data_IF_940130403220
#
_entry.id   IF_940130403220
#
_cell.length_a   1.000
_cell.length_b   1.000
_cell.length_c   1.000
_cell.angle_alpha   90.00
_cell.angle_beta   90.00
_cell.angle_gamma   90.00
#
_symmetry.space_group_name_H-M   'P 1'
#
loop_
_entity.id
_entity.type
_entity.pdbx_description
1 polymer ?
#
# COMPACT_ATOMS: atom_id res chain seq x y z
N UNK A 1 -22.07 -13.05 14.54
CA UNK A 1 -22.21 -12.36 13.11
C UNK A 1 -21.16 -12.81 11.79
N UNK A 2 -22.01 -13.10 10.81
CA UNK A 2 -21.62 -13.70 10.03
C UNK A 2 -20.26 -13.14 9.32
N UNK A 3 -19.19 -14.18 8.82
CA UNK A 3 -18.12 -13.59 8.44
C UNK A 3 -18.22 -13.40 6.91
N UNK A 4 -17.95 -12.56 5.98
CA UNK A 4 -17.87 -12.47 4.64
C UNK A 4 -16.62 -13.15 3.70
N UNK A 5 -17.01 -14.30 3.46
CA UNK A 5 -15.83 -14.76 3.05
C UNK A 5 -15.64 -14.83 1.37
N UNK A 6 -14.24 -14.48 0.98
CA UNK A 6 -14.12 -14.20 0.13
C UNK A 6 -12.77 -14.69 -0.38
N UNK A 7 -12.27 -14.31 -1.41
CA UNK A 7 -10.61 -15.09 -2.17
C UNK A 7 -9.41 -14.26 -1.25
N UNK A 8 -10.06 -12.91 -0.95
CA UNK A 8 -8.92 -12.54 -0.21
C UNK A 8 -8.85 -13.43 1.78
N UNK A 9 -10.10 -13.36 2.07
CA UNK A 9 -9.73 -13.65 3.39
C UNK A 9 -9.49 -15.76 3.31
N UNK A 10 -9.61 -15.90 2.50
CA UNK A 10 -9.06 -17.44 2.49
C UNK A 10 -7.83 -17.47 1.91
N UNK A 11 -7.31 -16.47 0.92
CA UNK A 11 -5.74 -16.44 0.43
C UNK A 11 -5.36 -15.44 1.45
N UNK A 12 -4.96 -14.74 2.80
CA UNK A 12 -4.36 -14.35 3.76
C UNK A 12 -4.55 -14.63 4.67
N UNK A 13 -5.74 -15.83 5.06
CA UNK A 13 -6.37 -16.20 6.46
C UNK A 13 -6.44 -15.52 7.46
N UNK A 14 -7.36 -14.41 6.16
CA UNK A 14 -8.01 -13.40 7.78
C UNK A 14 -9.69 -13.19 7.36
N UNK A 15 -10.24 -12.14 8.84
CA UNK A 15 -11.18 -12.62 9.01
C UNK A 15 -12.39 -11.64 8.00
N UNK A 16 -11.77 -10.62 7.58
CA UNK A 16 -12.27 -9.39 6.77
C UNK A 16 -11.96 -9.21 5.67
N UNK A 17 -12.64 -9.22 4.78
CA UNK A 17 -12.04 -8.21 3.08
C UNK A 17 -11.52 -7.08 3.05
N UNK A 18 -10.79 -6.68 4.33
CA UNK A 18 -10.67 -5.15 4.37
C UNK A 18 -8.51 -5.63 4.87
N UNK A 19 -7.63 -4.47 4.04
CA UNK A 19 -6.59 -4.50 4.12
C UNK A 19 -6.17 -2.73 4.34
N UNK A 20 -5.72 -2.88 5.42
CA UNK A 20 -4.17 -2.01 5.82
C UNK A 20 -3.37 -1.82 5.17
N UNK A 21 -3.63 -1.20 4.30
CA UNK A 21 -1.81 -1.21 3.19
C UNK A 21 -0.81 -0.42 3.47
N UNK A 22 0.54 -0.47 3.07
CA UNK A 22 1.77 -0.26 3.05
C UNK A 22 1.68 1.51 3.25
N UNK A 23 1.78 2.21 4.31
CA UNK A 23 2.29 3.75 4.34
C UNK A 23 3.96 3.58 5.18
N UNK A 24 4.32 4.52 3.95
CA UNK A 24 5.44 4.71 4.46
C UNK A 24 5.68 5.66 6.16
N UNK A 25 6.39 5.18 6.91
CA UNK A 25 6.31 6.08 8.06
C UNK A 25 5.41 5.73 8.67
N UNK A 26 4.28 5.44 8.42
CA UNK A 26 2.50 4.93 9.14
C UNK A 26 2.16 3.79 9.38
N UNK A 27 2.64 2.83 8.78
CA UNK A 27 2.17 1.50 9.04
C UNK A 27 3.45 0.81 9.47
N UNK A 28 3.44 1.01 10.86
CA UNK A 28 4.85 0.64 11.73
C UNK A 28 3.60 -0.74 12.54
N UNK A 29 4.28 -1.49 13.50
CA UNK A 29 4.28 -2.57 14.55
C UNK A 29 2.59 -2.28 14.78
N UNK A 30 2.56 -0.91 15.70
CA UNK A 30 1.49 -0.90 16.29
C UNK A 30 0.06 -1.26 15.47
N UNK A 31 -0.20 -0.52 14.10
CA UNK A 31 -0.91 -0.32 13.28
C UNK A 31 -1.18 -1.48 12.45
N UNK A 32 -0.31 -1.90 12.17
CA UNK A 32 -0.36 -3.85 11.56
C UNK A 32 -1.05 -4.96 12.46
N UNK A 33 -0.29 -4.72 14.04
CA UNK A 33 -0.76 -5.48 15.16
C UNK A 33 -2.67 -4.95 15.11
N UNK A 34 -2.73 -3.74 15.55
CA UNK A 34 -4.01 -3.46 15.69
C UNK A 34 -5.11 -4.11 14.44
N UNK A 35 -4.59 -3.59 13.32
CA UNK A 35 -5.61 -4.02 12.23
C UNK A 35 -5.61 -6.25 11.80
N UNK A 36 -4.38 -7.23 12.07
CA UNK A 36 -4.46 -7.96 12.26
C UNK A 36 -5.33 -8.55 13.83
N UNK A 37 -5.29 -7.84 14.69
CA UNK A 37 -6.23 -8.27 15.81
C UNK A 37 -7.56 -8.07 15.55
N UNK A 38 -7.79 -7.02 14.24
CA UNK A 38 -9.50 -6.63 14.37
C UNK A 38 -9.91 -7.63 13.14
N UNK A 39 -9.03 -8.91 12.73
CA UNK A 39 -9.45 -9.46 11.59
C UNK A 39 -9.50 -9.06 10.17
N UNK A 40 -8.84 -7.71 9.83
CA UNK A 40 -8.11 -7.13 8.72
C UNK A 40 -7.00 -7.98 8.21
N UNK A 41 -6.31 -7.52 7.32
CA UNK A 41 -4.97 -7.50 6.45
C UNK A 41 -4.06 -6.11 7.33
N UNK A 42 -3.26 -6.33 8.08
CA UNK A 42 -2.42 -5.81 8.15
C UNK A 42 -0.94 -5.85 8.15
N UNK A 43 -0.57 -4.64 6.66
CA UNK A 43 1.02 -4.80 5.97
C UNK A 43 1.67 -3.53 6.47
N UNK A 44 3.18 -4.17 6.95
CA UNK A 44 3.87 -3.01 7.43
C UNK A 44 5.00 -2.48 6.33
N UNK A 45 5.25 -0.99 6.47
CA UNK A 45 5.79 -0.12 5.21
C UNK A 45 7.78 -0.80 5.67
N UNK A 46 7.83 -0.78 4.54
CA UNK A 46 9.39 -1.50 4.72
C UNK A 46 10.69 -0.40 4.08
N UNK A 47 9.27 0.22 3.29
CA UNK A 47 10.12 1.35 2.22
C UNK A 47 11.11 2.25 2.88
N UNK A 48 10.54 2.62 4.36
CA UNK A 48 11.59 3.17 4.90
C UNK A 48 12.54 2.77 6.13
N UNK A 49 12.35 2.00 5.74
CA UNK A 49 13.43 1.24 7.11
C UNK A 49 14.25 0.31 6.19
N UNK A 50 15.86 0.62 7.25
CA UNK A 50 17.11 -0.13 6.72
C UNK A 50 16.48 -1.97 7.26
N UNK A 51 17.21 -2.88 6.74
CA UNK A 51 17.06 -4.15 7.15
C UNK A 51 16.89 -4.17 8.63
N UNK A 52 17.74 -3.94 9.36
CA UNK A 52 17.42 -4.27 10.77
C UNK A 52 16.71 -3.59 11.43
N UNK A 53 15.95 -2.30 11.18
CA UNK A 53 14.73 -1.96 11.52
C UNK A 53 13.48 -2.41 10.98
N UNK A 54 13.79 -3.64 9.48
CA UNK A 54 13.18 -4.26 9.08
C UNK A 54 12.42 -5.46 10.04
N UNK A 55 14.05 -6.16 10.38
CA UNK A 55 14.03 -7.15 11.46
C UNK A 55 13.26 -7.40 12.47
N UNK A 56 13.29 -5.86 12.93
CA UNK A 56 12.90 -5.30 14.54
C UNK A 56 11.74 -5.39 14.26
N UNK A 57 11.08 -4.35 13.37
CA UNK A 57 9.19 -4.01 12.96
C UNK A 57 8.91 -5.45 12.94
N UNK A 58 9.56 -6.34 12.32
CA UNK A 58 8.36 -8.12 11.91
C UNK A 58 8.41 -8.21 13.57
N UNK A 59 9.62 -8.64 14.58
CA UNK A 59 10.11 -9.11 15.46
C UNK A 59 8.87 -8.36 16.50
N UNK A 60 8.67 -6.84 16.57
CA UNK A 60 7.97 -6.01 17.11
C UNK A 60 6.40 -6.84 16.75
N UNK A 61 6.12 -6.83 15.67
CA UNK A 61 4.62 -6.89 15.39
C UNK A 61 4.38 -8.26 15.87
N UNK A 62 5.28 -9.45 15.83
CA UNK A 62 5.06 -10.99 16.09
C UNK A 62 4.89 -10.60 17.79
N UNK A 63 5.04 -9.71 18.76
CA UNK A 63 5.31 -9.63 20.07
C UNK A 63 3.62 -8.88 20.14
N UNK A 64 2.54 -8.48 19.54
CA UNK A 64 1.82 -7.61 19.31
C UNK A 64 0.37 -8.53 18.72
N UNK A 65 0.50 -9.29 18.29
CA UNK A 65 -0.12 -10.35 17.19
C UNK A 65 0.19 -11.29 17.23
N UNK A 66 -0.47 -12.58 17.44
CA UNK A 66 -0.29 -14.31 16.70
C UNK A 66 -1.19 -14.05 15.55
N UNK A 67 -1.72 -13.40 15.03
CA UNK A 67 -2.47 -12.82 13.63
C UNK A 67 -1.60 -12.82 11.89
N UNK A 68 -2.26 -13.29 11.18
CA UNK A 68 -1.27 -12.90 10.18
C UNK A 68 -1.42 -11.64 9.48
N UNK A 69 -0.13 -11.14 9.03
CA UNK A 69 0.04 -9.85 8.40
C UNK A 69 0.91 -9.94 7.29
N UNK A 70 1.34 -9.10 6.47
CA UNK A 70 2.22 -8.30 5.20
C UNK A 70 2.79 -7.50 5.73
N UNK A 71 3.98 -7.79 4.62
CA UNK A 71 5.30 -6.33 4.60
C UNK A 71 4.84 -6.06 3.13
N UNK A 72 5.37 -4.77 2.81
CA UNK A 72 5.52 -4.08 1.80
C UNK A 72 6.60 -3.77 1.35
N UNK A 73 7.50 -3.93 0.54
CA UNK A 73 8.56 -4.41 -0.35
C UNK A 73 8.80 -3.28 -1.51
N UNK A 74 9.41 -2.50 -1.55
CA UNK A 74 10.00 -1.65 -2.98
C UNK A 74 10.43 -2.92 -3.77
N UNK A 75 10.10 -3.07 -4.94
CA UNK A 75 10.78 -3.96 -5.82
C UNK A 75 12.21 -3.62 -6.60
N UNK A 76 12.59 -1.94 -6.31
CA UNK A 76 13.46 -1.72 -6.89
C UNK A 76 14.38 -1.60 -6.37
N UNK A 77 14.43 -1.56 -4.83
CA UNK A 77 15.40 -1.82 -3.19
C UNK A 77 16.40 -2.58 -3.81
N UNK A 78 17.97 -2.19 -3.83
CA UNK A 78 19.17 -3.29 -4.28
C UNK A 78 19.29 -3.96 -3.22
N UNK A 79 18.44 -4.60 -1.89
CA UNK A 79 18.62 -4.74 -1.01
C UNK A 79 17.03 -5.94 -1.13
N UNK A 80 16.14 -5.68 -1.80
CA UNK A 80 15.03 -6.19 -1.98
C UNK A 80 15.09 -8.39 -1.59
N UNK A 81 16.31 -9.10 -2.62
CA UNK A 81 16.24 -10.51 -2.47
C UNK A 81 16.49 -10.45 -1.06
N UNK A 82 17.35 -10.15 -0.22
CA UNK A 82 17.35 -10.37 1.14
C UNK A 82 16.66 -10.14 2.58
N UNK A 83 15.80 -8.57 1.74
CA UNK A 83 14.34 -8.62 2.17
C UNK A 83 13.64 -9.65 2.10
N UNK A 84 13.45 -10.42 1.37
CA UNK A 84 12.71 -11.52 1.04
C UNK A 84 13.01 -13.11 1.95
N UNK A 85 14.54 -12.90 1.70
CA UNK A 85 14.91 -13.93 2.38
C UNK A 85 14.24 -13.93 3.91
N UNK A 86 14.38 -12.59 4.82
CA UNK A 86 13.94 -12.09 5.91
C UNK A 86 12.09 -12.54 5.95
N UNK A 87 11.48 -12.44 5.12
CA UNK A 87 10.13 -12.64 5.14
C UNK A 87 9.62 -13.88 5.37
N UNK A 88 10.48 -14.62 4.44
CA UNK A 88 10.86 -16.08 4.31
C UNK A 88 11.06 -16.81 6.09
N UNK A 89 12.42 -16.47 5.97
CA UNK A 89 12.88 -16.79 7.45
C UNK A 89 11.73 -16.46 8.86
N UNK A 90 11.37 -15.58 8.96
CA UNK A 90 10.00 -15.31 9.63
C UNK A 90 8.77 -15.52 9.37
N UNK A 91 8.39 -16.15 8.31
CA UNK A 91 6.86 -16.97 8.18
C UNK A 91 6.16 -15.63 8.39
N UNK A 92 6.41 -14.71 7.76
CA UNK A 92 5.54 -13.44 6.93
C UNK A 92 4.45 -14.06 6.12
N UNK A 93 3.58 -13.99 5.96
CA UNK A 93 1.99 -14.12 5.44
C UNK A 93 1.97 -13.52 3.59
N UNK A 94 1.98 -12.88 4.27
CA UNK A 94 1.92 -11.95 2.57
C UNK A 94 3.45 -10.97 2.10
N UNK A 95 3.60 -11.11 1.26
CA UNK A 95 4.47 -9.62 0.39
C UNK A 95 3.91 -9.47 -0.39
N UNK A 96 3.81 -8.20 0.15
CA UNK A 96 3.29 -6.78 -1.04
C UNK A 96 4.59 -5.96 -1.95
N UNK A 97 4.04 -5.55 -2.62
CA UNK A 97 4.87 -5.24 -3.45
C UNK A 97 4.66 -3.33 -4.16
N UNK A 98 5.64 -2.59 -3.62
CA UNK A 98 5.84 -1.38 -4.19
C UNK A 98 6.58 -0.90 -5.63
N UNK A 99 5.31 -1.24 -6.95
CA UNK A 99 6.12 -1.33 -8.38
C UNK A 99 5.98 -3.11 -8.31
N UNK A 100 5.98 -3.51 -10.01
CA UNK A 100 6.21 -4.89 -10.23
C UNK A 100 7.46 -5.61 -9.59
N UNK A 101 7.70 -6.33 -8.74
CA UNK A 101 8.73 -7.22 -8.70
C UNK A 101 9.09 -8.17 -9.86
N UNK A 102 10.59 -8.47 -9.80
CA UNK A 102 11.54 -9.36 -10.47
C UNK A 102 10.61 -10.81 -10.98
N UNK A 103 10.29 -11.72 -11.48
CA UNK A 103 10.12 -12.74 -11.80
C UNK A 103 10.62 -13.60 -10.93
N UNK A 104 11.97 -13.91 -10.51
CA UNK A 104 12.50 -14.50 -10.23
C UNK A 104 12.11 -14.52 -8.70
N UNK A 105 11.39 -13.37 -7.96
CA UNK A 105 11.54 -12.61 -6.86
C UNK A 105 10.10 -13.37 -6.27
N UNK A 106 9.16 -13.19 -7.12
CA UNK A 106 8.07 -13.99 -7.09
C UNK A 106 7.87 -15.50 -6.68
N UNK A 107 8.66 -16.28 -7.65
CA UNK A 107 9.04 -17.19 -7.59
C UNK A 107 9.40 -18.04 -6.35
N UNK A 108 10.90 -17.00 -5.79
CA UNK A 108 11.16 -17.14 -4.73
C UNK A 108 10.03 -17.33 -3.08
N UNK A 109 9.58 -16.40 -3.18
CA UNK A 109 8.37 -16.30 -2.28
C UNK A 109 7.05 -17.16 -1.94
N UNK A 110 6.81 -17.93 -3.49
CA UNK A 110 5.74 -18.84 -4.15
C UNK A 110 6.02 -20.04 -3.54
N UNK A 111 7.59 -20.59 -4.01
CA UNK A 111 8.55 -21.94 -3.12
C UNK A 111 8.16 -22.06 -1.63
N UNK A 112 8.03 -21.08 -0.76
CA UNK A 112 8.42 -20.61 0.18
C UNK A 112 6.86 -20.72 0.88
N UNK A 113 5.89 -20.69 0.53
CA UNK A 113 4.36 -20.82 0.47
C UNK A 113 4.00 -19.44 0.82
N UNK A 114 4.44 -17.90 0.66
CA UNK A 114 4.64 -16.90 1.17
C UNK A 114 3.68 -16.38 0.27
N UNK A 115 2.20 -15.73 0.20
CA UNK A 115 1.39 -15.08 -0.62
C UNK A 115 1.57 -13.35 -0.86
N UNK A 116 1.96 -13.43 -2.52
CA UNK A 116 2.58 -12.77 -3.06
C UNK A 116 1.71 -11.64 -3.74
N UNK A 117 1.40 -10.38 -3.59
CA UNK A 117 0.34 -9.12 -3.12
C UNK A 117 0.98 -7.87 -4.25
N UNK A 118 1.24 -7.79 -5.19
CA UNK A 118 1.74 -6.60 -5.86
C UNK A 118 0.73 -5.72 -5.55
N UNK A 119 0.97 -4.52 -5.70
CA UNK A 119 0.18 -3.00 -6.10
C UNK A 119 0.52 -2.77 -7.51
N UNK A 120 -0.58 -2.54 -8.67
CA UNK A 120 -0.59 -2.02 -9.74
C UNK A 120 -1.45 -1.06 -9.86
N UNK A 121 -1.44 -0.22 -10.88
CA UNK A 121 -2.13 1.14 -11.54
C UNK A 121 -3.01 0.71 -12.63
N UNK A 122 -2.61 -0.17 -13.78
CA UNK A 122 -2.73 -0.90 -15.13
C UNK A 122 -3.40 -2.27 -15.22
N UNK A 123 -4.06 -2.45 -16.13
CA UNK A 123 -4.72 -3.78 -16.46
C UNK A 123 -3.72 -4.42 -17.08
N UNK A 124 -2.47 -4.03 -17.81
CA UNK A 124 -1.06 -4.46 -18.24
C UNK A 124 -0.30 -4.89 -17.40
N UNK A 125 -0.07 -4.42 -16.42
CA UNK A 125 0.63 -4.64 -15.37
C UNK A 125 0.24 -5.73 -14.60
N UNK A 126 -1.13 -5.91 -14.07
CA UNK A 126 -2.17 -7.11 -13.37
C UNK A 126 -1.67 -8.52 -14.26
N UNK A 127 -2.21 -8.07 -16.03
CA UNK A 127 -1.68 -9.52 -16.64
C UNK A 127 -0.21 -10.01 -16.45
N UNK A 128 0.73 -9.06 -16.38
CA UNK A 128 1.86 -9.34 -16.27
C UNK A 128 2.36 -9.58 -15.06
N UNK A 129 1.94 -9.40 -13.82
CA UNK A 129 2.53 -10.19 -12.18
C UNK A 129 1.67 -11.46 -12.16
N UNK A 130 0.39 -11.89 -12.84
CA UNK A 130 -0.21 -12.93 -13.10
C UNK A 130 0.50 -13.88 -13.41
N UNK A 131 1.14 -13.59 -14.86
CA UNK A 131 1.51 -14.59 -15.81
C UNK A 131 3.03 -14.99 -14.87
N UNK A 132 3.90 -14.58 -14.07
CA UNK A 132 4.95 -14.68 -13.03
C UNK A 132 4.13 -15.14 -12.05
N UNK A 133 3.12 -15.24 -11.27
CA UNK A 133 2.38 -16.30 -10.17
C UNK A 133 1.82 -15.54 -9.24
N UNK A 134 1.83 -14.10 -9.31
CA UNK A 134 1.34 -13.40 -8.17
C UNK A 134 0.18 -13.86 -7.66
N UNK A 135 -0.33 -14.36 -6.32
CA UNK A 135 -1.92 -14.49 -5.84
C UNK A 135 -3.20 -14.01 -5.74
N UNK A 136 -2.85 -12.70 -5.73
CA UNK A 136 -3.72 -11.64 -5.93
C UNK A 136 -3.00 -10.47 -6.14
N UNK A 137 -4.00 -9.31 -6.57
CA UNK A 137 -3.21 -7.45 -6.82
C UNK A 137 -3.82 -6.78 -6.30
N UNK A 138 -3.48 -6.05 -5.43
CA UNK A 138 -3.77 -4.89 -5.12
C UNK A 138 -3.92 -3.28 -6.08
N UNK A 139 -5.05 -3.64 -6.66
CA UNK A 139 -5.48 -2.69 -7.92
C UNK A 139 -6.11 -0.74 -7.36
N UNK A 140 -4.86 0.00 -7.30
CA UNK A 140 -5.34 1.53 -7.03
C UNK A 140 -5.39 2.59 -7.92
N UNK A 141 -6.75 2.66 -7.68
CA UNK A 141 -7.56 4.16 -8.90
C UNK A 141 -6.55 5.43 -8.40
N UNK A 142 -6.79 6.46 -9.01
CA UNK A 142 -6.36 7.58 -8.93
C UNK A 142 -6.60 8.42 -8.06
N UNK A 143 -7.93 8.12 -6.94
CA UNK A 143 -8.76 8.97 -5.44
C UNK A 143 -7.38 8.26 -4.74
N UNK A 144 -6.82 7.53 -4.74
CA UNK A 144 -5.57 6.94 -3.97
C UNK A 144 -4.57 7.76 -3.45
N UNK A 145 -4.38 7.94 -2.41
CA UNK A 145 -3.05 8.62 -1.58
C UNK A 145 -1.37 7.99 -2.23
N UNK A 146 -0.52 8.93 -1.66
CA UNK A 146 0.36 8.26 -2.66
C UNK A 146 0.91 8.55 -3.79
N UNK A 147 1.54 7.88 -4.25
CA UNK A 147 1.82 8.07 -5.56
C UNK A 147 0.46 6.96 -6.27
N UNK A 148 0.04 7.75 -7.39
CA UNK A 148 -0.77 6.75 -7.90
C UNK A 148 -1.46 7.51 -9.75
N UNK A 149 -2.17 6.50 -10.07
CA UNK A 149 -1.96 6.66 -11.68
C UNK A 149 -3.51 7.61 -12.09
N UNK A 150 -3.66 8.04 -12.90
CA UNK A 150 -4.52 9.08 -13.58
C UNK A 150 -6.17 8.59 -13.63
N UNK A 151 -6.46 7.20 -13.55
CA UNK A 151 -7.78 6.36 -13.91
C UNK A 151 -8.20 6.47 -12.47
N UNK A 152 -9.69 6.47 -12.98
CA UNK A 152 -10.45 6.32 -11.56
C UNK A 152 -10.70 5.02 -11.33
N UNK A 153 -10.89 4.84 -9.97
CA UNK A 153 -11.22 3.45 -9.27
C UNK A 153 -11.97 2.80 -10.13
N UNK A 154 -13.43 3.54 -10.56
CA UNK A 154 -14.63 2.80 -11.11
C UNK A 154 -14.13 2.52 -12.36
N UNK A 155 -13.45 2.84 -13.26
CA UNK A 155 -12.72 2.56 -14.68
C UNK A 155 -12.07 1.30 -14.35
N UNK A 156 -10.52 1.79 -13.41
CA UNK A 156 -9.37 1.08 -13.64
C UNK A 156 -10.11 -0.67 -12.77
N UNK A 157 -11.08 -0.87 -12.17
CA UNK A 157 -10.99 -1.82 -11.27
C UNK A 157 -12.04 -2.99 -12.33
N UNK A 158 -13.20 -2.63 -13.01
CA UNK A 158 -13.51 -3.57 -14.09
C UNK A 158 -12.45 -4.03 -14.97
N UNK A 159 -11.85 -3.02 -15.93
CA UNK A 159 -11.02 -2.98 -16.26
C UNK A 159 -9.53 -3.98 -15.96
N UNK A 160 -9.10 -4.22 -14.81
CA UNK A 160 -8.26 -5.11 -14.11
C UNK A 160 -9.12 -6.57 -14.00
N UNK A 161 -10.09 -6.40 -13.84
CA UNK A 161 -11.31 -7.66 -13.23
C UNK A 161 -11.02 -8.42 -14.30
N UNK A 162 -11.64 -7.89 -15.45
CA UNK A 162 -11.56 -8.40 -17.06
C UNK A 162 -10.63 -9.11 -17.25
N UNK A 163 -9.46 -8.54 -16.66
CA UNK A 163 -8.09 -8.90 -17.60
C UNK A 163 -7.51 -10.16 -16.59
N UNK A 164 -7.79 -10.71 -15.72
CA UNK A 164 -7.01 -11.30 -15.08
C UNK A 164 -8.14 -12.13 -14.10
N UNK A 165 -7.57 -14.11 -13.81
CA UNK A 165 -8.62 -14.48 -13.08
C UNK A 165 -8.14 -14.49 -11.48
N UNK A 166 -6.73 -13.88 -11.06
CA UNK A 166 -6.53 -13.98 -10.00
C UNK A 166 -7.20 -12.80 -8.80
N UNK A 167 -7.42 -13.21 -7.80
CA UNK A 167 -7.95 -12.25 -7.10
C UNK A 167 -7.82 -10.79 -7.08
N UNK A 168 -8.59 -9.88 -6.90
CA UNK A 168 -8.53 -8.30 -7.05
C UNK A 168 -9.15 -7.41 -6.26
N UNK A 169 -8.55 -6.93 -5.14
CA UNK A 169 -8.50 -6.28 -4.14
C UNK A 169 -8.46 -4.62 -4.52
N UNK A 170 -9.34 -3.96 -4.45
CA UNK A 170 -9.56 -2.45 -4.58
C UNK A 170 -9.12 -1.41 -3.79
N UNK A 171 -8.64 -0.45 -4.45
CA UNK A 171 -7.99 0.51 -3.47
C UNK A 171 -8.12 1.99 -3.86
N UNK A 172 -8.43 3.06 -3.41
CA UNK A 172 -8.38 4.22 -4.10
C UNK A 172 -9.78 4.62 -3.92
N UNK A 173 -10.38 5.47 -2.81
CA UNK A 173 -11.61 6.15 -2.35
C UNK A 173 -12.16 5.35 -1.31
N UNK A 174 -11.87 4.48 -1.12
CA UNK A 174 -13.04 3.14 -0.21
C UNK A 174 -12.28 3.78 1.51
N UNK A 175 -13.19 3.73 2.14
CA UNK A 175 -13.00 4.14 3.53
C UNK A 175 -14.40 3.82 4.94
N UNK A 176 -15.24 2.84 4.10
CA UNK A 176 -16.36 2.29 4.75
C UNK A 176 -16.90 1.03 4.07
N UNK A 177 -18.03 0.73 4.62
CA UNK A 177 -19.02 -0.26 4.33
C UNK A 177 -19.47 -0.52 2.83
N UNK A 178 -20.29 1.08 2.48
CA UNK A 178 -20.29 1.26 1.36
C UNK A 178 -19.75 0.48 0.22
N UNK A 179 -18.16 1.47 0.54
CA UNK A 179 -17.12 1.48 -0.57
C UNK A 179 -16.83 -0.16 -0.78
N UNK A 180 -16.87 -1.06 0.43
CA UNK A 180 -16.64 -2.28 0.08
C UNK A 180 -17.85 -3.52 -0.43
N UNK A 181 -19.19 -2.96 0.10
CA UNK A 181 -20.37 -3.31 -0.81
C UNK A 181 -19.97 -2.94 -2.51
N UNK A 182 -19.53 -1.95 -2.56
CA UNK A 182 -19.72 -1.20 -4.40
C UNK A 182 -18.48 -2.07 -4.74
N UNK A 183 -17.32 -2.28 -4.55
CA UNK A 183 -15.93 -3.36 -4.43
C UNK A 183 -16.34 -4.65 -4.84
N UNK A 184 -16.92 -5.41 -4.19
CA UNK A 184 -17.28 -6.49 -4.22
C UNK A 184 -18.46 -6.92 -5.17
N UNK A 185 -19.61 -6.06 -5.41
CA UNK A 185 -20.28 -5.72 -6.67
C UNK A 185 -19.52 -5.49 -7.83
N UNK A 186 -18.63 -5.23 -8.06
CA UNK A 186 -17.61 -5.04 -8.99
C UNK A 186 -17.14 -6.56 -9.50
N UNK A 187 -16.97 -6.79 -8.46
CA UNK A 187 -16.07 -8.51 -8.51
C UNK A 187 -15.04 -8.37 -7.71
N UNK A 188 -14.65 -7.78 -6.97
CA UNK A 188 -13.30 -7.68 -6.24
C UNK A 188 -13.46 -8.16 -5.12
N UNK A 189 -12.26 -8.91 -4.37
CA UNK A 189 -11.99 -9.85 -3.18
C UNK A 189 -11.79 -9.44 -1.92
N UNK A 190 -12.01 -7.66 -2.08
CA UNK A 190 -11.91 -7.14 -0.94
C UNK A 190 -11.64 -5.34 -1.17
N UNK A 191 -11.15 -4.70 -0.22
CA UNK A 191 -10.41 -3.85 -0.29
C UNK A 191 -9.42 -3.17 0.10
N UNK A 192 -8.48 -2.58 0.03
CA UNK A 192 -7.31 -1.46 0.82
C UNK A 192 -7.21 -0.35 1.13
N UNK A 193 -7.04 0.01 2.24
CA UNK A 193 -7.60 1.74 2.60
C UNK A 193 -5.89 1.98 3.37
N UNK A 194 -5.70 3.32 2.87
CA UNK A 194 -4.68 4.09 3.12
C UNK A 194 -5.10 4.80 4.59
N UNK A 195 -5.53 6.19 3.69
CA UNK A 195 -6.23 7.38 4.65
C UNK A 195 -7.22 6.70 5.71
N UNK A 196 -7.57 6.26 5.73
CA UNK A 196 -8.90 5.18 6.69
C UNK A 196 -8.08 5.08 7.54
N UNK A 197 -6.81 4.09 7.61
CA UNK A 197 -6.35 3.43 8.93
C UNK A 197 -5.42 4.40 9.12
N UNK A 198 -4.46 5.43 8.33
CA UNK A 198 -4.02 6.30 9.02
C UNK A 198 -4.60 7.19 10.27
N UNK A 199 -6.16 7.35 10.06
CA UNK A 199 -7.25 8.39 11.21
C UNK A 199 -7.85 7.02 12.26
N UNK A 200 -6.78 6.11 12.45
CA UNK A 200 -7.08 5.19 13.69
C UNK A 200 -6.12 5.38 14.72
N UNK A 201 -6.68 4.95 16.24
CA UNK A 201 -6.01 5.12 17.69
C UNK A 201 -4.37 4.48 17.13
N UNK A 202 -4.49 3.06 16.93
CA UNK A 202 -2.93 2.62 16.57
C UNK A 202 -2.07 3.33 15.69
N UNK A 203 -3.02 4.13 14.96
CA UNK A 203 -1.81 4.51 13.93
C UNK A 203 -1.06 6.09 14.95
N UNK A 204 0.27 5.81 14.66
CA UNK A 204 1.69 6.94 15.63
C UNK A 204 1.30 8.00 14.79
N UNK A 205 0.62 8.46 13.94
CA UNK A 205 0.71 9.72 13.24
C UNK A 205 0.56 10.64 13.82
N UNK A 206 1.12 11.94 14.25
CA UNK A 206 0.59 13.00 15.15
C UNK A 206 -1.12 13.57 14.96
N UNK A 207 -1.37 13.57 16.37
CA UNK A 207 -2.97 14.03 16.53
C UNK A 207 -2.80 15.53 15.25
N UNK A 208 -2.21 16.43 15.21
CA UNK A 208 -2.33 17.31 14.78
C UNK A 208 -2.26 17.18 12.80
N UNK A 209 -1.54 16.17 12.54
CA UNK A 209 -1.78 16.06 10.94
C UNK A 209 -2.92 14.79 11.08
N UNK A 210 -3.54 14.40 11.76
CA UNK A 210 -4.75 13.33 11.69
C UNK A 210 -6.07 14.71 11.35
N UNK A 211 -5.55 15.74 12.11
CA UNK A 211 -7.01 16.78 12.28
C UNK A 211 -6.67 17.55 10.70
N UNK A 212 -5.83 17.84 10.44
CA UNK A 212 -5.78 18.53 8.72
C UNK A 212 -6.35 17.06 7.98
N UNK A 213 -6.30 16.08 8.00
CA UNK A 213 -6.91 15.08 6.80
C UNK A 213 -8.75 15.33 7.54
N UNK A 214 -9.14 15.59 8.70
CA UNK A 214 -10.73 15.45 9.37
C UNK A 214 -10.89 16.60 8.47
N UNK A 215 -10.59 18.11 8.65
CA UNK A 215 -11.06 19.41 8.28
C UNK A 215 -10.72 19.27 6.44
N UNK A 216 -10.47 18.61 5.98
CA UNK A 216 -10.00 18.85 4.58
C UNK A 216 -11.53 17.57 3.80
N UNK A 217 -12.00 18.56 2.56
CA UNK A 217 -12.88 17.90 1.49
C UNK A 217 -12.16 17.65 0.87
N UNK A 218 -12.72 16.85 -0.38
CA UNK A 218 -12.55 15.92 -1.30
C UNK A 218 -11.68 16.77 -2.69
N UNK A 219 -12.07 18.06 -2.98
CA UNK A 219 -11.14 19.27 -3.62
C UNK A 219 -10.18 19.58 -2.66
N UNK A 220 -9.95 19.52 -1.79
CA UNK A 220 -8.49 19.83 -1.24
C UNK A 220 -7.17 18.63 -1.22
N UNK A 221 -6.73 18.06 -2.41
CA UNK A 221 -5.71 17.00 -2.70
C UNK A 221 -5.65 17.49 -3.99
N UNK A 222 -4.23 17.41 -3.91
CA UNK A 222 -3.89 17.61 -5.62
C UNK A 222 -3.19 16.58 -6.29
N UNK A 223 -2.97 16.25 -7.77
CA UNK A 223 -1.95 15.19 -8.06
C UNK A 223 -1.06 15.94 -8.43
N UNK A 224 0.45 16.11 -7.96
CA UNK A 224 1.59 16.70 -7.88
C UNK A 224 3.07 15.43 -8.32
N UNK A 225 3.69 15.98 -9.44
CA UNK A 225 4.96 15.64 -9.81
C UNK A 225 6.24 16.10 -9.10
N UNK A 226 5.96 17.24 -8.03
CA UNK A 226 6.95 18.12 -8.02
C UNK A 226 7.65 17.54 -6.76
N UNK A 227 7.14 16.79 -5.94
CA UNK A 227 7.36 15.86 -5.10
C UNK A 227 8.75 15.19 -5.20
N UNK A 228 8.58 14.16 -5.90
CA UNK A 228 9.56 13.34 -6.16
C UNK A 228 9.43 12.75 -7.59
N UNK A 229 9.45 13.59 -8.66
CA UNK A 229 9.03 13.36 -10.17
C UNK A 229 7.88 12.54 -10.79
N UNK A 230 7.41 11.85 -9.55
CA UNK A 230 6.37 11.00 -10.10
C UNK A 230 5.23 11.18 -9.91
N UNK A 231 3.83 11.11 -10.12
CA UNK A 231 2.21 11.47 -9.29
C UNK A 231 1.98 11.02 -7.90
N UNK A 232 1.69 11.69 -7.70
CA UNK A 232 1.70 11.73 -6.26
C UNK A 232 0.38 12.55 -5.59
N UNK A 233 -0.97 11.76 -5.26
CA UNK A 233 -1.88 12.25 -4.50
C UNK A 233 -1.42 13.23 -2.63
N UNK A 234 -1.82 14.27 -2.49
CA UNK A 234 -1.00 14.40 -1.47
C UNK A 234 -2.31 15.50 -1.22
N UNK A 235 -2.40 16.40 -0.17
CA UNK A 235 -3.48 17.43 0.70
C UNK A 235 -2.36 18.73 0.07
N UNK A 236 -3.45 19.54 -0.11
CA UNK A 236 -3.26 21.05 -0.34
C UNK A 236 -2.94 21.56 0.76
N UNK A 237 -1.55 21.42 1.02
CA UNK A 237 -0.88 22.34 2.23
C UNK A 237 0.09 23.95 1.69
N UNK A 238 0.18 24.71 2.11
CA UNK A 238 1.35 25.78 2.03
C UNK A 238 1.92 25.26 1.35
N UNK A 239 3.35 24.40 1.50
CA UNK A 239 4.63 23.29 1.22
C UNK A 239 4.12 23.30 0.22
N UNK A 240 2.75 22.26 -0.56
CA UNK A 240 2.34 21.99 -1.49
C UNK A 240 2.19 22.89 -2.70
N UNK A 241 1.49 23.95 -2.56
CA UNK A 241 1.09 24.97 -3.13
C UNK A 241 2.54 26.17 -3.50
N UNK A 242 3.18 26.16 -2.51
CA UNK A 242 4.24 26.67 -2.65
C UNK A 242 5.61 26.00 -4.15
N UNK A 243 5.37 24.52 -3.80
CA UNK A 243 6.25 23.74 -5.11
C UNK A 243 4.98 23.91 -6.28
N UNK A 244 3.91 23.42 -6.62
CA UNK A 244 3.36 23.98 -7.52
C UNK A 244 3.16 25.07 -8.38
N UNK A 245 3.00 26.38 -7.28
CA UNK A 245 3.64 27.99 -7.98
C UNK A 245 5.09 27.89 -8.28
N UNK A 246 5.84 27.50 -7.88
CA UNK A 246 7.30 27.16 -8.02
C UNK A 246 7.32 27.09 -9.94
N UNK A 247 8.19 28.72 -10.13
CA UNK A 247 8.31 28.07 -11.81
C UNK A 247 9.19 27.13 -12.13
N UNK A 248 9.65 26.28 -13.88
CA UNK A 248 10.10 25.51 -13.57
C UNK A 248 11.60 25.33 -13.32
N UNK A 249 12.40 26.15 -13.32
CA UNK A 249 13.72 26.40 -12.82
C UNK A 249 14.19 26.26 -10.91
N UNK A 250 13.11 27.21 -10.70
CA UNK A 250 13.00 27.10 -9.24
C UNK A 250 12.29 26.05 -8.54
N UNK A 251 11.81 25.80 -9.57
CA UNK A 251 10.88 24.22 -9.26
C UNK A 251 11.53 22.71 -8.81
N UNK A 252 13.23 22.84 -9.79
CA UNK A 252 13.90 21.82 -10.18
C UNK A 252 14.27 21.88 -9.66
N UNK A 253 15.27 23.05 -9.31
CA UNK A 253 16.23 23.16 -8.00
C UNK A 253 15.25 23.08 -6.29
N UNK A 254 14.16 23.47 -6.21
CA UNK A 254 14.14 22.86 -4.92
C UNK A 254 13.30 21.67 -5.01
N UNK A 255 12.86 20.69 -6.13
CA UNK A 255 12.56 19.48 -6.33
C UNK A 255 14.03 18.64 -5.69
N UNK A 256 14.92 18.93 -6.65
CA UNK A 256 16.01 18.32 -6.11
C UNK A 256 16.42 18.59 -5.06
N UNK A 257 16.78 19.74 -4.73
CA UNK A 257 16.80 19.53 -3.27
C UNK A 257 16.17 18.78 -1.88
N UNK A 258 14.90 18.77 -2.33
CA UNK A 258 13.76 17.87 -1.45
C UNK A 258 14.08 16.79 -1.97
N UNK A 259 14.28 16.49 -2.83
CA UNK A 259 15.02 14.88 -3.57
C UNK A 259 16.13 14.34 -2.50
N UNK A 260 16.89 15.24 -2.68
CA UNK A 260 18.04 15.26 -1.95
C UNK A 260 17.91 14.96 -0.29
N UNK A 261 17.15 15.81 0.17
CA UNK A 261 16.99 16.00 1.34
C UNK A 261 15.94 14.81 2.47
N UNK A 262 15.07 14.41 1.20
CA UNK A 262 14.07 13.46 1.52
C UNK A 262 15.08 11.68 1.48
N UNK A 263 16.17 11.89 0.28
CA UNK A 263 17.00 10.99 -0.02
C UNK A 263 17.78 10.56 1.45
N UNK A 264 18.46 11.78 1.84
CA UNK A 264 19.35 11.99 3.08
C UNK A 264 18.21 11.57 4.79
N UNK A 265 16.96 11.64 4.37
CA UNK A 265 15.88 11.13 5.71
C UNK A 265 15.77 9.70 5.46
N UNK A 266 15.79 9.23 4.42
CA UNK A 266 15.04 7.61 4.20
C UNK A 266 16.44 6.58 4.20
N UNK A 267 17.75 6.93 3.78
CA UNK A 267 18.73 6.39 3.32
C UNK A 267 19.04 6.09 2.18
#
# INVERSE_FOLDING_TARGET
MSTLRTALTELAGVQHPVVQTGMGWVAGPRLVAGTANAGGLGILASATMTYTELESAIAKTKTLTDKPFGVNIRADASDAPHRIDLLIRENVRVASFALAPKQELIAKLKAAGVVVIPSIGAAKHAKKVASWGADAVIVQGGEGGGHTGPVATTLLLPSVLDAVDIPVIAAGGFYDGRGLAAALAYGAAGVAMGTRFLLTQESTVPDSVKHEYLARGLQDTTVTRKVDGMPHRVLNTDLVNSLEHSGNMRGLVAAARNASKFKAMTG
#
